data_IF_113992151810
#
_entry.id   IF_113992151810
#
_cell.length_a   1.000
_cell.length_b   1.000
_cell.length_c   1.000
_cell.angle_alpha   90.00
_cell.angle_beta   90.00
_cell.angle_gamma   90.00
#
_symmetry.space_group_name_H-M   'P 1'
#
loop_
_entity.id
_entity.type
_entity.pdbx_description
1 polymer ?
#
# COMPACT_ATOMS: atom_id res chain seq x y z
N UNK A 1 -5.35 -18.75 30.58
CA UNK A 1 -5.06 -17.68 30.54
C UNK A 1 -5.79 -16.46 29.26
N UNK A 2 -7.37 -15.82 29.33
CA UNK A 2 -7.57 -15.61 28.11
C UNK A 2 -7.20 -14.06 28.17
N UNK A 3 -6.00 -12.97 27.77
CA UNK A 3 -5.64 -11.82 27.98
C UNK A 3 -6.91 -11.46 27.10
N UNK A 4 -7.78 -10.28 27.63
CA UNK A 4 -8.56 -9.51 26.55
C UNK A 4 -7.57 -8.37 26.42
N UNK A 5 -7.77 -8.60 24.44
CA UNK A 5 -6.89 -7.94 23.63
C UNK A 5 -7.46 -6.41 23.68
N UNK A 6 -8.06 -5.77 24.81
CA UNK A 6 -8.51 -4.54 24.44
C UNK A 6 -7.73 -3.65 22.93
N UNK A 7 -9.03 -3.57 21.94
CA UNK A 7 -8.74 -3.40 20.31
C UNK A 7 -8.09 -1.95 20.35
N UNK A 8 -7.23 -1.45 20.65
CA UNK A 8 -6.74 -0.08 20.38
C UNK A 8 -7.12 0.13 18.76
N UNK A 9 -8.29 0.99 18.60
CA UNK A 9 -8.25 1.49 17.19
C UNK A 9 -6.89 2.06 16.41
N UNK A 10 -6.57 1.80 16.07
CA UNK A 10 -5.38 1.91 15.23
C UNK A 10 -5.64 3.31 14.75
N UNK A 11 -4.55 4.27 14.98
CA UNK A 11 -5.26 6.16 14.69
C UNK A 11 -4.25 5.72 13.18
N UNK A 12 -5.44 5.77 11.82
CA UNK A 12 -4.75 5.69 10.89
C UNK A 12 -4.91 7.61 10.12
N UNK A 13 -3.40 7.38 9.77
CA UNK A 13 -3.24 9.14 9.02
C UNK A 13 -4.48 9.68 8.28
N UNK A 14 -5.30 10.68 8.45
CA UNK A 14 -6.36 11.08 7.39
C UNK A 14 -6.19 11.11 5.94
N UNK A 15 -4.32 12.00 5.91
CA UNK A 15 -3.94 12.08 4.61
C UNK A 15 -3.79 11.18 3.82
N UNK A 16 -3.97 9.81 4.61
CA UNK A 16 -3.62 8.19 4.38
C UNK A 16 -4.63 7.94 3.44
N UNK A 17 -5.66 7.85 4.47
CA UNK A 17 -6.87 7.22 4.54
C UNK A 17 -8.07 7.76 2.77
N UNK A 18 -7.51 9.66 2.90
CA UNK A 18 -7.63 10.48 1.84
C UNK A 18 -6.91 10.37 0.44
N UNK A 19 -5.76 10.15 0.64
CA UNK A 19 -5.02 9.04 -1.09
C UNK A 19 -5.77 7.99 -1.02
N UNK A 20 -6.52 7.31 0.01
CA UNK A 20 -6.28 5.99 -1.01
C UNK A 20 -7.55 5.93 -1.36
N UNK A 21 -8.29 6.33 -0.70
CA UNK A 21 -10.17 6.56 -1.20
C UNK A 21 -10.00 7.01 -2.40
N UNK A 22 -9.39 8.30 -2.82
CA UNK A 22 -9.09 9.05 -4.02
C UNK A 22 -7.68 8.09 -5.29
N UNK A 23 -7.32 6.98 -5.13
CA UNK A 23 -6.69 6.29 -5.85
C UNK A 23 -7.73 5.55 -6.14
N UNK A 24 -8.65 4.35 -5.07
CA UNK A 24 -9.74 4.03 -5.49
C UNK A 24 -10.63 4.42 -6.19
N UNK A 25 -11.06 5.67 -6.54
CA UNK A 25 -12.08 6.45 -7.09
C UNK A 25 -11.50 6.55 -8.15
N UNK A 26 -10.29 6.76 -8.41
CA UNK A 26 -9.44 6.74 -9.88
C UNK A 26 -9.40 5.86 -10.90
N UNK A 27 -9.21 4.42 -9.90
CA UNK A 27 -9.15 3.30 -10.55
C UNK A 27 -10.34 2.50 -10.69
N UNK A 28 -11.52 2.73 -10.97
CA UNK A 28 -12.58 2.25 -11.07
C UNK A 28 -13.72 1.68 -9.57
N UNK A 29 -13.41 2.67 -9.05
CA UNK A 29 -14.07 2.12 -7.98
C UNK A 29 -13.84 0.75 -7.26
N UNK A 30 -12.75 0.40 -7.11
CA UNK A 30 -12.26 -0.67 -6.66
C UNK A 30 -10.70 -1.04 -6.34
N UNK A 31 -10.06 -1.68 -5.50
CA UNK A 31 -8.60 -2.07 -5.41
C UNK A 31 -7.99 -3.00 -4.58
N UNK A 32 -7.23 -4.04 -4.34
CA UNK A 32 -6.70 -4.83 -3.80
C UNK A 32 -5.38 -4.46 -3.14
N UNK A 33 -5.24 -4.00 -1.94
CA UNK A 33 -3.95 -4.38 -0.74
C UNK A 33 -3.47 -5.42 -0.65
N UNK A 34 -2.18 -5.13 -1.04
CA UNK A 34 -0.72 -6.21 -0.67
C UNK A 34 -0.27 -5.75 0.94
N UNK A 35 -0.21 -6.03 1.62
CA UNK A 35 0.13 -5.62 3.08
C UNK A 35 1.89 -6.09 3.40
N UNK A 36 2.90 -5.27 3.13
CA UNK A 36 4.11 -6.24 3.30
C UNK A 36 4.76 -5.42 4.63
N UNK A 37 5.41 -5.98 5.65
CA UNK A 37 5.85 -5.57 6.84
C UNK A 37 7.69 -5.41 6.38
N UNK A 38 8.15 -3.98 6.49
CA UNK A 38 9.36 -3.84 5.84
C UNK A 38 10.68 -3.42 7.20
N UNK A 39 9.83 -4.23 8.40
CA UNK A 39 10.64 -4.11 9.14
C UNK A 39 10.74 -3.20 10.45
N UNK A 40 11.72 -2.12 10.84
CA UNK A 40 11.53 -1.20 11.72
C UNK A 40 10.56 0.60 10.87
N UNK A 41 10.35 0.17 9.32
CA UNK A 41 10.11 1.44 8.83
C UNK A 41 8.46 0.93 8.75
N UNK A 42 7.95 0.21 9.20
CA UNK A 42 6.63 0.08 9.43
C UNK A 42 6.03 -1.09 8.42
N UNK A 43 4.72 -0.83 7.63
CA UNK A 43 4.25 -1.80 6.50
C UNK A 43 3.72 -0.64 5.35
N UNK A 44 4.41 -1.43 4.09
CA UNK A 44 3.61 -1.16 2.68
C UNK A 44 2.41 -1.79 2.53
N UNK A 45 1.77 -0.67 1.94
CA UNK A 45 0.44 -0.86 1.26
C UNK A 45 0.59 -1.21 -0.24
N UNK A 46 0.90 -1.67 -1.28
CA UNK A 46 0.51 -1.94 -2.01
C UNK A 46 -0.89 -1.94 -2.75
N UNK A 47 -1.02 -1.18 -3.74
CA UNK A 47 -2.53 -0.85 -3.92
C UNK A 47 -2.58 -1.41 -5.52
N UNK A 48 -3.49 -2.02 -5.72
CA UNK A 48 -3.71 -2.74 -7.33
C UNK A 48 -5.30 -1.74 -7.35
N UNK A 49 -5.15 -1.43 -8.65
CA UNK A 49 -6.35 -0.55 -8.95
C UNK A 49 -7.30 -1.73 -10.01
N UNK A 50 -8.29 -1.87 -9.68
CA UNK A 50 -8.98 -2.82 -11.00
C UNK A 50 -8.39 -2.56 -12.68
N UNK A 51 -8.08 -1.60 -12.67
CA UNK A 51 -7.69 -1.09 -14.20
C UNK A 51 -6.06 -1.87 -14.21
N UNK A 52 -5.06 -1.90 -12.80
CA UNK A 52 -4.13 -2.74 -12.96
C UNK A 52 -2.94 -1.81 -12.64
N UNK A 53 -3.31 -0.72 -12.48
CA UNK A 53 -2.56 0.64 -12.13
C UNK A 53 -1.75 0.48 -10.43
N UNK A 54 -0.41 0.56 -9.82
CA UNK A 54 0.02 0.34 -9.24
C UNK A 54 0.11 1.85 -8.22
N UNK A 55 -0.35 1.63 -6.51
CA UNK A 55 -0.31 2.44 -5.74
C UNK A 55 0.41 2.11 -4.46
N UNK A 56 1.25 3.26 -3.92
CA UNK A 56 2.21 2.90 -2.59
C UNK A 56 1.75 3.69 -1.49
N UNK A 57 1.44 3.31 -0.48
CA UNK A 57 1.59 3.70 1.20
C UNK A 57 2.54 2.75 2.00
N UNK A 58 3.01 3.99 2.91
CA UNK A 58 3.80 3.31 3.67
C UNK A 58 3.08 3.44 5.64
N UNK A 59 2.44 3.00 6.38
CA UNK A 59 1.98 2.79 7.89
C UNK A 59 2.61 2.50 8.51
N UNK A 60 2.50 3.17 9.53
CA UNK A 60 3.45 2.73 11.15
C UNK A 60 3.55 1.12 11.42
N UNK A 61 2.31 0.56 11.35
CA UNK A 61 2.55 -0.66 11.21
C UNK A 61 1.34 -1.59 10.94
N UNK A 62 1.04 -2.99 11.07
CA UNK A 62 0.20 -3.71 10.83
C UNK A 62 -1.53 -3.59 11.05
N UNK A 63 -1.35 -3.13 12.50
CA UNK A 63 -2.72 -2.82 13.09
C UNK A 63 -3.38 -1.76 12.01
N UNK A 64 -2.49 -0.74 11.77
CA UNK A 64 -2.71 0.38 11.05
C UNK A 64 -2.95 0.25 9.66
N UNK A 65 -2.01 -0.88 9.12
CA UNK A 65 -2.55 -0.97 7.73
C UNK A 65 -4.13 -1.78 7.63
N UNK A 66 -4.18 -2.55 8.89
CA UNK A 66 -5.67 -3.18 8.55
C UNK A 66 -6.84 -2.30 8.47
N UNK A 67 -6.53 -1.35 9.86
CA UNK A 67 -7.81 -0.73 10.25
C UNK A 67 -7.66 0.55 8.84
N UNK A 68 -6.66 0.81 7.91
CA UNK A 68 -6.89 1.80 7.06
C UNK A 68 -7.35 0.69 5.68
N UNK A 69 -7.65 -0.58 5.59
CA UNK A 69 -8.12 -1.62 4.72
C UNK A 69 -9.84 -1.51 5.09
N UNK A 70 -10.07 -1.52 6.63
CA UNK A 70 -11.30 -1.29 7.06
C UNK A 70 -12.01 -0.32 6.45
N UNK A 71 -11.51 1.06 6.59
CA UNK A 71 -11.97 2.79 6.66
C UNK A 71 -12.31 2.60 5.22
N UNK A 72 -11.67 2.12 4.01
CA UNK A 72 -11.89 2.17 2.89
C UNK A 72 -12.96 1.84 2.12
N UNK A 73 -13.94 2.20 1.85
CA UNK A 73 -14.55 1.43 0.47
C UNK A 73 -14.47 1.08 -0.48
N UNK A 74 -14.18 -0.25 -1.06
CA UNK A 74 -13.98 -1.11 -2.52
C UNK A 74 -12.44 -1.09 -2.25
N UNK A 75 -12.02 -0.88 -0.95
CA UNK A 75 -10.35 -1.47 -0.80
C UNK A 75 -10.48 -3.13 0.05
N UNK A 76 -10.25 -4.05 -0.77
CA UNK A 76 -9.76 -5.51 -0.32
C UNK A 76 -8.62 -5.77 0.30
N UNK A 77 -8.26 -6.29 0.79
CA UNK A 77 -6.84 -6.94 1.53
C UNK A 77 -6.68 -8.46 0.72
N UNK A 78 -5.24 -8.85 0.42
CA UNK A 78 -4.66 -10.07 0.16
C UNK A 78 -3.53 -10.34 0.82
N UNK A 79 -3.96 -11.61 1.24
CA UNK A 79 -2.85 -11.87 2.24
C UNK A 79 -1.00 -12.35 1.15
N UNK A 80 -1.01 -12.19 0.06
CA UNK A 80 -0.07 -12.80 -0.74
C UNK A 80 -0.46 -12.27 -2.46
N UNK A 81 1.03 -12.22 -3.27
CA UNK A 81 0.85 -12.15 -4.28
C UNK A 81 0.50 -13.20 -5.47
N UNK A 82 -1.15 -13.58 -5.21
CA UNK A 82 -1.00 -14.59 -6.48
C UNK A 82 -1.31 -14.04 -8.13
N UNK A 83 -1.60 -15.45 -8.67
CA UNK A 83 -1.34 -15.42 -9.93
C UNK A 83 -2.65 -14.74 -11.10
N UNK A 84 -4.20 -13.96 -9.96
CA UNK A 84 -5.13 -13.45 -10.58
C UNK A 84 -4.61 -11.67 -10.68
N UNK A 85 -4.08 -11.63 -9.63
CA UNK A 85 -3.75 -10.53 -9.32
C UNK A 85 -2.26 -9.80 -9.92
N UNK A 86 -1.57 -10.72 -10.11
CA UNK A 86 -0.28 -10.69 -10.64
C UNK A 86 -0.29 -10.35 -12.66
N UNK A 87 -1.69 -11.10 -12.77
CA UNK A 87 -2.24 -11.40 -14.08
C UNK A 87 -2.43 -9.42 -14.56
N UNK A 88 -3.33 -8.92 -13.58
CA UNK A 88 -3.81 -7.51 -13.87
C UNK A 88 -2.46 -6.31 -13.82
N UNK A 89 -1.60 -6.31 -13.36
CA UNK A 89 -0.76 -5.62 -12.89
C UNK A 89 0.13 -4.74 -13.97
N UNK A 90 -0.11 -3.98 -14.33
CA UNK A 90 0.35 -3.14 -15.67
C UNK A 90 1.35 -2.25 -15.24
N UNK A 91 2.83 -2.60 -14.77
CA UNK A 91 3.71 -1.57 -14.28
C UNK A 91 4.35 -1.00 -15.65
N UNK A 92 3.58 0.63 -16.01
CA UNK A 92 4.68 1.14 -17.06
C UNK A 92 6.45 1.81 -16.59
N UNK A 93 6.98 2.12 -17.50
CA UNK A 93 7.94 2.81 -17.42
C UNK A 93 7.80 3.86 -16.67
N UNK A 94 8.37 3.92 -15.43
CA UNK A 94 8.66 5.17 -14.05
C UNK A 94 7.91 4.51 -13.26
N UNK A 95 7.10 3.75 -13.02
CA UNK A 95 6.25 3.25 -12.16
C UNK A 95 6.57 3.15 -10.95
N UNK A 96 7.74 2.20 -10.92
CA UNK A 96 8.99 2.15 -9.93
C UNK A 96 9.29 3.83 -8.87
N UNK A 97 9.62 4.48 -9.60
CA UNK A 97 10.00 5.52 -9.32
C UNK A 97 9.12 6.38 -9.08
N UNK A 98 7.97 5.85 -9.11
CA UNK A 98 6.76 6.76 -8.06
C UNK A 98 5.73 6.00 -7.10
N UNK A 99 6.42 4.84 -7.08
CA UNK A 99 6.33 3.87 -5.65
C UNK A 99 7.15 3.64 -5.04
N UNK A 100 8.77 4.35 -5.46
CA UNK A 100 9.64 4.27 -4.73
C UNK A 100 10.03 5.82 -4.18
N UNK A 101 8.91 6.50 -3.56
CA UNK A 101 9.11 8.46 -3.97
C UNK A 101 9.83 8.93 -2.89
N UNK A 102 9.76 7.74 -1.87
CA UNK A 102 10.72 7.96 -0.33
C UNK A 102 11.90 7.92 -0.50
N UNK A 103 12.23 6.22 -1.36
CA UNK A 103 14.00 6.25 -1.62
C UNK A 103 14.18 7.36 -2.83
N UNK A 104 13.26 7.19 -3.59
CA UNK A 104 13.80 8.12 -5.25
C UNK A 104 14.34 9.28 -5.44
N UNK A 105 14.25 10.07 -3.86
CA UNK A 105 14.63 11.07 -3.76
C UNK A 105 15.83 10.88 -2.19
N UNK A 106 16.57 9.87 -2.31
CA UNK A 106 17.43 9.61 -0.93
C UNK A 106 18.85 10.55 -1.41
N UNK A 107 19.36 10.60 -0.81
CA UNK A 107 21.18 11.06 -1.22
C UNK A 107 22.08 10.14 -0.54
N UNK A 108 21.65 8.85 0.20
CA UNK A 108 22.53 8.26 1.51
C UNK A 108 22.79 7.30 0.79
N UNK A 109 21.97 6.72 -0.15
CA UNK A 109 22.73 5.36 -1.10
C UNK A 109 22.09 5.91 -2.41
N UNK A 110 23.46 4.68 -2.85
CA UNK A 110 23.85 4.72 -4.25
C UNK A 110 22.21 4.78 -5.04
N UNK A 111 22.46 5.63 -6.55
CA UNK A 111 21.15 5.36 -7.39
C UNK A 111 20.70 4.06 -7.67
N UNK A 112 19.67 3.80 -8.17
CA UNK A 112 19.07 2.86 -8.22
C UNK A 112 19.92 2.18 -9.65
N UNK A 113 20.31 0.73 -9.73
CA UNK A 113 20.96 0.58 -11.37
C UNK A 113 19.83 0.70 -12.37
N UNK A 114 18.73 0.35 -11.99
CA UNK A 114 17.89 0.86 -13.21
C UNK A 114 17.54 2.41 -13.72
N UNK A 115 17.52 3.32 -12.72
CA UNK A 115 17.83 4.90 -13.80
C UNK A 115 18.27 5.46 -14.63
N UNK A 116 18.18 4.62 -15.85
CA UNK A 116 18.63 5.19 -17.04
C UNK A 116 17.68 4.55 -17.77
#
# INVERSE_FOLDING_TARGET
MSADVATVTAQVPSSVVDSVKKFVAEHGGSATAVLQPIGRMGVRVTLVGSDGILGDRVVADLPTAKALVERVDGLSETDEWDRELTSIVTPRTGHWAKMAGWVARQTRFPKARNER
#
